data_IF_636192842184
#
_entry.id   IF_636192842184
#
_cell.length_a   1.000
_cell.length_b   1.000
_cell.length_c   1.000
_cell.angle_alpha   90.00
_cell.angle_beta   90.00
_cell.angle_gamma   90.00
#
_symmetry.space_group_name_H-M   'P 1'
#
loop_
_entity.id
_entity.type
_entity.pdbx_description
1 polymer ?
#
# COMPACT_ATOMS: atom_id res chain seq x y z
N UNK A 1 4.67 15.76 5.86
CA UNK A 1 5.34 14.78 5.31
C UNK A 1 5.14 13.10 5.71
N UNK A 2 4.52 12.32 5.63
CA UNK A 2 4.53 10.69 5.82
C UNK A 2 6.04 10.02 5.81
N UNK A 3 6.19 9.61 7.05
CA UNK A 3 7.48 8.42 6.82
C UNK A 3 6.81 6.99 6.46
N UNK A 4 6.82 6.91 5.33
CA UNK A 4 6.41 5.40 4.84
C UNK A 4 7.56 4.88 5.20
N UNK A 5 8.11 4.11 6.16
CA UNK A 5 9.04 3.18 6.22
C UNK A 5 9.45 2.74 7.14
N UNK A 6 9.61 1.70 8.00
CA UNK A 6 10.38 1.37 9.48
C UNK A 6 11.99 1.46 8.91
N UNK A 7 12.05 1.96 8.23
CA UNK A 7 14.05 1.81 8.12
C UNK A 7 14.49 2.12 9.57
N UNK A 8 15.52 1.30 9.34
CA UNK A 8 16.47 1.35 10.77
C UNK A 8 17.69 2.21 10.42
N UNK A 9 17.98 3.09 9.77
CA UNK A 9 18.20 3.81 9.29
C UNK A 9 18.23 5.13 9.59
N UNK A 10 19.30 5.95 9.89
CA UNK A 10 18.79 7.45 10.25
C UNK A 10 18.39 8.44 9.54
N UNK A 11 17.14 8.83 9.34
CA UNK A 11 16.58 10.05 8.59
C UNK A 11 17.40 11.38 8.81
N UNK A 12 18.07 11.54 7.93
CA UNK A 12 18.82 12.88 7.94
C UNK A 12 17.72 14.36 7.48
N UNK A 13 17.68 14.93 8.44
CA UNK A 13 16.74 16.18 8.44
C UNK A 13 16.88 17.50 8.70
N UNK A 14 17.26 18.43 7.61
CA UNK A 14 17.73 19.59 7.76
C UNK A 14 16.93 20.88 8.95
N UNK A 15 16.99 20.72 9.67
CA UNK A 15 15.70 21.65 11.13
C UNK A 15 15.57 22.97 10.14
N UNK A 16 16.86 23.90 9.77
CA UNK A 16 16.49 25.12 9.19
C UNK A 16 15.68 25.17 7.69
N UNK A 17 15.38 24.18 7.16
CA UNK A 17 14.54 23.91 6.12
C UNK A 17 13.35 23.49 5.99
N UNK A 18 13.23 22.70 7.11
CA UNK A 18 11.68 22.35 8.00
C UNK A 18 10.97 23.22 8.21
N UNK A 19 11.81 24.40 9.26
CA UNK A 19 11.39 25.25 10.25
C UNK A 19 10.95 26.66 8.71
N UNK A 20 11.50 26.58 8.05
CA UNK A 20 11.11 28.04 7.00
C UNK A 20 9.83 27.88 5.88
N UNK A 21 9.28 26.28 6.35
CA UNK A 21 8.18 26.05 5.35
C UNK A 21 7.28 25.44 6.54
N UNK A 22 7.17 25.50 7.98
CA UNK A 22 6.83 25.27 8.92
C UNK A 22 6.29 23.98 9.05
N UNK A 23 7.17 22.75 8.43
CA UNK A 23 7.06 21.69 8.06
C UNK A 23 6.82 20.56 9.66
N UNK A 24 5.38 20.07 9.48
CA UNK A 24 4.88 19.12 10.32
C UNK A 24 5.40 17.55 9.81
N UNK A 25 6.03 16.68 10.57
CA UNK A 25 6.80 15.18 10.71
C UNK A 25 5.75 14.81 11.18
N UNK A 26 5.03 13.83 10.70
CA UNK A 26 4.28 12.65 11.33
C UNK A 26 4.86 10.92 11.01
N UNK A 27 5.03 10.16 11.92
CA UNK A 27 5.59 9.29 12.29
C UNK A 27 4.75 8.16 12.15
N UNK A 28 3.51 8.02 12.04
CA UNK A 28 2.73 6.82 12.13
C UNK A 28 3.13 5.23 12.45
N UNK A 29 2.59 4.39 12.93
CA UNK A 29 3.03 3.16 13.58
C UNK A 29 1.77 2.22 13.66
N UNK A 30 1.63 1.33 12.31
CA UNK A 30 0.54 0.24 12.38
C UNK A 30 -0.76 1.16 11.69
N UNK A 31 -1.56 0.76 12.32
CA UNK A 31 -2.65 0.85 11.92
C UNK A 31 -4.34 0.99 13.11
N UNK A 32 -5.02 1.72 13.29
CA UNK A 32 -6.12 2.09 14.36
C UNK A 32 -7.14 1.09 13.60
N UNK A 33 -8.43 0.49 14.55
CA UNK A 33 -9.67 -0.31 14.21
C UNK A 33 -10.14 1.40 13.18
N UNK A 34 -10.30 2.25 13.75
CA UNK A 34 -10.56 3.22 12.60
C UNK A 34 -10.62 3.41 10.97
N UNK A 35 -9.08 3.75 11.23
CA UNK A 35 -8.54 3.09 10.20
C UNK A 35 -8.98 2.07 9.07
N UNK A 36 -8.92 0.68 10.01
CA UNK A 36 -9.75 -0.38 8.62
C UNK A 36 -11.02 0.00 8.86
N UNK A 37 -12.30 0.47 9.58
CA UNK A 37 -13.17 0.82 9.24
C UNK A 37 -13.72 1.43 8.06
N UNK A 38 -12.51 2.47 8.06
CA UNK A 38 -12.65 3.94 7.27
C UNK A 38 -12.25 3.01 5.94
N UNK A 39 -11.48 2.25 5.75
CA UNK A 39 -10.94 1.44 4.62
C UNK A 39 -11.83 0.51 4.01
N UNK A 40 -12.65 -0.17 5.08
CA UNK A 40 -13.37 -1.26 4.67
C UNK A 40 -14.67 -0.35 3.63
N UNK A 41 -15.37 1.17 4.30
CA UNK A 41 -16.24 1.83 3.83
C UNK A 41 -15.98 2.11 2.37
N UNK A 42 -14.89 2.56 2.98
CA UNK A 42 -14.38 3.00 1.23
C UNK A 42 -14.53 1.89 -0.13
N UNK A 43 -13.68 0.81 0.34
CA UNK A 43 -14.12 -0.66 -0.15
C UNK A 43 -15.02 -0.67 -1.32
N UNK A 44 -15.89 -1.13 -0.04
CA UNK A 44 -17.46 -1.32 -0.35
C UNK A 44 -18.21 0.03 -1.01
N UNK A 45 -17.88 1.47 -0.87
CA UNK A 45 -18.62 2.51 -1.84
C UNK A 45 -17.89 2.33 -3.28
N UNK A 46 -16.87 1.81 -3.74
CA UNK A 46 -16.56 1.97 -4.87
C UNK A 46 -16.39 0.01 -5.38
N UNK A 47 -17.45 -0.14 -6.34
CA UNK A 47 -17.24 -1.44 -6.85
C UNK A 47 -17.74 -1.33 -7.82
N UNK A 48 -17.07 -1.73 -8.93
CA UNK A 48 -17.32 -2.24 -10.43
C UNK A 48 -17.01 -1.01 -11.32
N UNK A 49 -16.15 -0.09 -11.86
CA UNK A 49 -16.43 0.48 -12.79
C UNK A 49 -14.89 -0.20 -13.88
N UNK A 50 -15.55 -0.73 -15.08
CA UNK A 50 -14.47 -0.47 -16.21
C UNK A 50 -13.65 0.35 -16.31
N UNK A 51 -12.05 0.21 -16.23
CA UNK A 51 -10.99 1.24 -16.52
C UNK A 51 -11.90 2.28 -17.61
N UNK A 52 -11.68 3.85 -16.97
CA UNK A 52 -11.59 4.77 -17.75
C UNK A 52 -13.22 5.51 -17.87
N UNK A 53 -12.69 7.02 -16.95
CA UNK A 53 -13.28 7.87 -16.90
C UNK A 53 -12.90 9.03 -16.32
N UNK A 54 -12.33 10.07 -16.45
CA UNK A 54 -11.45 10.80 -15.98
C UNK A 54 -12.22 11.95 -14.75
N UNK A 55 -13.50 11.65 -14.73
CA UNK A 55 -14.06 12.77 -13.83
C UNK A 55 -15.40 11.99 -12.04
N UNK A 56 -14.53 11.30 -12.33
CA UNK A 56 -15.26 11.03 -10.42
C UNK A 56 -14.31 10.90 -9.42
N UNK A 57 -15.13 11.55 -8.52
CA UNK A 57 -13.82 11.45 -6.97
C UNK A 57 -13.89 10.08 -6.59
N UNK A 58 -13.71 8.43 -6.97
CA UNK A 58 -12.59 8.27 -7.37
C UNK A 58 -13.13 7.15 -7.22
N UNK A 59 -13.39 6.22 -7.94
CA UNK A 59 -13.15 4.62 -7.72
C UNK A 59 -12.02 4.16 -7.53
N UNK A 60 -11.84 3.30 -6.39
CA UNK A 60 -10.93 2.56 -5.80
C UNK A 60 -11.36 1.08 -5.87
N UNK A 61 -10.07 0.70 -7.05
CA UNK A 61 -9.71 -1.03 -7.32
C UNK A 61 -9.24 -1.64 -7.17
N UNK A 62 -9.07 -1.88 -5.38
CA UNK A 62 -7.62 -2.57 -4.95
C UNK A 62 -7.20 -3.68 -5.75
N UNK A 63 -8.10 -4.68 -6.56
CA UNK A 63 -7.55 -5.76 -7.08
C UNK A 63 -6.78 -5.51 -7.82
N UNK A 64 -6.82 -4.27 -8.97
CA UNK A 64 -5.87 -3.69 -9.97
C UNK A 64 -4.22 -3.82 -9.11
N UNK A 65 -4.15 -3.28 -7.53
CA UNK A 65 -3.00 -3.33 -7.38
C UNK A 65 -2.21 -4.84 -6.82
N UNK A 66 -2.92 -6.04 -7.48
CA UNK A 66 -2.60 -7.19 -7.32
C UNK A 66 -2.22 -7.89 -8.57
N UNK A 67 -0.72 -7.95 -8.47
CA UNK A 67 0.88 -8.30 -8.97
C UNK A 67 0.50 -9.74 -9.67
N UNK A 68 -0.12 -10.45 -9.03
CA UNK A 68 -0.10 -11.79 -8.70
C UNK A 68 -0.74 -12.74 -7.99
N UNK A 69 -1.61 -13.97 -8.04
CA UNK A 69 -2.42 -14.77 -6.95
C UNK A 69 -1.83 -15.83 -7.36
N UNK A 70 -1.23 -16.64 -6.19
CA UNK A 70 -0.60 -18.02 -6.28
C UNK A 70 -1.01 -18.79 -5.51
N UNK A 71 -1.09 -20.31 -5.88
CA UNK A 71 -1.77 -21.56 -4.89
C UNK A 71 -0.76 -21.93 -3.67
N UNK A 72 -1.24 -22.27 -2.54
CA UNK A 72 -0.56 -22.55 -1.48
C UNK A 72 0.91 -23.45 -2.07
N UNK A 73 1.01 -24.40 -2.53
CA UNK A 73 1.96 -24.77 -3.36
C UNK A 73 3.21 -24.09 -4.08
N UNK A 74 2.72 -23.11 -5.00
CA UNK A 74 3.79 -22.40 -5.09
C UNK A 74 4.30 -21.05 -4.45
N UNK A 75 3.71 -21.23 -3.06
CA UNK A 75 4.25 -19.94 -2.08
C UNK A 75 5.35 -20.08 -1.79
N UNK A 76 6.46 -21.09 -1.49
CA UNK A 76 7.43 -20.96 -1.49
C UNK A 76 8.66 -20.60 -2.48
N UNK A 77 8.21 -20.60 -3.78
CA UNK A 77 8.92 -20.15 -4.88
C UNK A 77 8.43 -18.74 -5.33
N UNK A 78 7.14 -18.29 -4.67
CA UNK A 78 7.04 -17.12 -4.79
C UNK A 78 7.58 -15.96 -3.60
N UNK A 79 8.37 -16.40 -2.25
CA UNK A 79 8.99 -15.72 -1.41
C UNK A 79 10.30 -15.44 -2.00
N UNK A 80 11.06 -16.53 -3.06
CA UNK A 80 12.43 -16.71 -3.23
C UNK A 80 12.39 -15.52 -4.29
N UNK A 81 11.50 -15.75 -5.39
CA UNK A 81 11.26 -14.57 -6.38
C UNK A 81 10.86 -12.97 -6.03
N UNK A 82 10.31 -12.78 -4.89
CA UNK A 82 9.77 -11.81 -3.89
C UNK A 82 11.68 -10.82 -3.68
N UNK A 83 12.78 -11.81 -3.23
CA UNK A 83 13.58 -11.07 -3.08
C UNK A 83 14.96 -9.96 -3.66
N UNK A 84 13.74 -10.20 -5.21
CA UNK A 84 14.58 -9.72 -6.03
C UNK A 84 13.33 -8.47 -6.45
N UNK A 85 14.41 -7.15 -6.85
CA UNK A 85 13.42 -5.91 -7.78
C UNK A 85 12.59 -6.97 -8.77
N UNK A 86 11.60 -7.57 -9.24
CA UNK A 86 10.41 -8.03 -10.63
C UNK A 86 9.44 -7.08 -10.05
N UNK A 87 8.63 -7.75 -10.95
CA UNK A 87 7.30 -7.35 -11.75
C UNK A 87 6.20 -7.79 -10.82
N UNK A 88 6.67 -8.46 -9.60
CA UNK A 88 5.60 -8.88 -8.10
C UNK A 88 6.02 -7.72 -7.07
N UNK A 89 5.24 -7.15 -6.57
CA UNK A 89 4.73 -6.02 -5.52
C UNK A 89 3.96 -6.79 -4.74
N UNK A 90 2.57 -7.25 -5.14
CA UNK A 90 1.87 -7.55 -4.03
C UNK A 90 0.59 -8.72 -4.53
N UNK A 91 1.72 -9.61 -3.77
CA UNK A 91 0.61 -11.24 -4.68
C UNK A 91 -0.21 -11.46 -2.90
N UNK A 92 -0.92 -12.37 -3.86
CA UNK A 92 -2.17 -12.80 -3.13
C UNK A 92 -1.83 -14.20 -2.94
N UNK A 93 -2.24 -15.03 -1.88
CA UNK A 93 -2.56 -16.32 -1.71
C UNK A 93 -3.58 -16.82 -1.55
N UNK A 94 -4.07 -17.89 -2.43
CA UNK A 94 -5.15 -18.73 -2.71
C UNK A 94 -4.98 -19.79 -2.36
N UNK A 95 -5.53 -19.83 -0.78
CA UNK A 95 -5.55 -21.60 -0.36
C UNK A 95 -6.59 -22.50 -1.32
N UNK A 96 -7.39 -22.23 -2.06
CA UNK A 96 -7.98 -23.29 -2.14
C UNK A 96 -7.34 -24.10 -4.00
N UNK A 97 -6.57 -23.12 -4.63
CA UNK A 97 -6.66 -22.96 -6.11
C UNK A 97 -7.98 -22.60 -7.04
#
# INVERSE_FOLDING_TARGET
MVALGFCMAADAITPAMASRKELTFKFPMGWTRRDFEVAADVLAKGTVGTVGTADTVGTVEPRAMLTDVVGMDALPQAFEALRRPADQCKVVVDPWG
#
